data_IF_630634646856
#
_entry.id   IF_630634646856
#
_cell.length_a   1.000
_cell.length_b   1.000
_cell.length_c   1.000
_cell.angle_alpha   90.00
_cell.angle_beta   90.00
_cell.angle_gamma   90.00
#
_symmetry.space_group_name_H-M   'P 1'
#
loop_
_entity.id
_entity.type
_entity.pdbx_description
1 polymer ?
#
# COMPACT_ATOMS: atom_id res chain seq x y z
N UNK A 1 -57.31 -19.34 -20.01
CA UNK A 1 -56.62 -18.52 -18.62
C UNK A 1 -55.77 -19.59 -17.74
N UNK A 2 -54.48 -19.18 -18.44
CA UNK A 2 -53.39 -19.84 -17.32
C UNK A 2 -52.76 -18.78 -16.13
N UNK A 3 -52.87 -19.43 -15.16
CA UNK A 3 -53.33 -18.72 -13.75
C UNK A 3 -51.58 -18.98 -13.74
N UNK A 4 -50.95 -17.48 -13.80
CA UNK A 4 -49.41 -17.18 -13.83
C UNK A 4 -49.83 -17.17 -11.79
N UNK A 5 -49.45 -17.89 -11.52
CA UNK A 5 -49.27 -18.20 -9.94
C UNK A 5 -47.62 -17.18 -10.00
N UNK A 6 -47.06 -16.02 -9.36
CA UNK A 6 -46.30 -15.39 -9.07
C UNK A 6 -45.39 -16.20 -8.42
N UNK A 7 -44.73 -16.89 -8.26
CA UNK A 7 -43.53 -17.24 -7.34
C UNK A 7 -42.84 -16.05 -6.71
N UNK A 8 -43.02 -15.96 -5.77
CA UNK A 8 -42.96 -14.69 -4.72
C UNK A 8 -41.75 -15.50 -3.51
N UNK A 9 -40.50 -14.75 -3.54
CA UNK A 9 -39.70 -15.07 -3.48
C UNK A 9 -39.78 -15.36 -1.95
N UNK A 10 -39.86 -16.30 -0.86
CA UNK A 10 -39.77 -15.63 0.57
C UNK A 10 -38.51 -16.01 1.48
N UNK A 11 -38.73 -14.60 1.79
CA UNK A 11 -37.35 -14.14 2.58
C UNK A 11 -37.50 -14.57 3.92
N UNK A 12 -36.53 -15.52 4.67
CA UNK A 12 -36.14 -15.91 5.73
C UNK A 12 -35.35 -15.26 6.66
N UNK A 13 -35.23 -15.33 7.74
CA UNK A 13 -33.79 -15.06 8.17
C UNK A 13 -33.62 -16.69 8.81
N UNK A 14 -31.75 -16.66 8.41
CA UNK A 14 -31.04 -17.50 8.69
C UNK A 14 -29.89 -17.69 10.20
N UNK A 15 -29.76 -18.44 10.71
CA UNK A 15 -29.12 -18.34 11.76
C UNK A 15 -27.53 -18.47 11.18
N UNK A 16 -26.17 -17.60 11.36
CA UNK A 16 -25.10 -17.86 11.79
C UNK A 16 -24.25 -17.35 12.45
N UNK A 17 -22.41 -18.08 12.28
CA UNK A 17 -21.82 -17.22 13.18
C UNK A 17 -20.85 -17.10 12.47
N UNK A 18 -20.26 -15.82 13.24
CA UNK A 18 -19.05 -15.42 12.74
C UNK A 18 -17.33 -15.65 13.15
N UNK A 19 -16.65 -15.75 11.94
CA UNK A 19 -15.52 -15.88 12.50
C UNK A 19 -14.21 -14.52 12.22
N UNK A 20 -12.71 -14.84 12.17
CA UNK A 20 -12.09 -13.92 12.06
C UNK A 20 -11.87 -13.24 10.45
N UNK A 21 -12.80 -14.14 9.45
CA UNK A 21 -12.15 -13.31 8.23
C UNK A 21 -10.86 -14.14 7.85
N UNK A 22 -10.47 -13.73 6.62
CA UNK A 22 -9.82 -14.14 5.95
C UNK A 22 -8.25 -13.93 6.28
N UNK A 23 -8.41 -12.46 6.95
CA UNK A 23 -7.46 -11.64 7.70
C UNK A 23 -6.92 -12.19 9.08
N UNK A 24 -7.19 -13.98 9.27
CA UNK A 24 -7.18 -14.02 10.81
C UNK A 24 -5.69 -14.01 11.67
N UNK A 25 -5.04 -13.69 11.19
CA UNK A 25 -3.52 -13.81 11.03
C UNK A 25 -2.62 -12.31 11.22
N UNK A 26 -3.09 -11.84 9.96
CA UNK A 26 -2.24 -10.13 9.44
C UNK A 26 -3.03 -9.90 8.34
N UNK A 27 -3.46 -8.48 8.44
CA UNK A 27 -4.40 -7.38 7.15
C UNK A 27 -3.37 -6.69 7.08
N UNK A 28 -2.91 -6.59 5.71
CA UNK A 28 -2.00 -5.36 5.65
C UNK A 28 -2.41 -4.22 4.29
N UNK A 29 -2.02 -3.08 4.23
CA UNK A 29 -2.53 -2.28 3.70
C UNK A 29 -1.37 -1.87 2.43
N UNK A 30 -2.24 -2.04 1.50
CA UNK A 30 -0.70 -1.05 0.62
C UNK A 30 -1.61 -0.11 -0.62
N UNK A 31 -0.26 1.22 -0.36
CA UNK A 31 -0.72 2.09 -1.28
C UNK A 31 -0.17 2.05 -2.45
N UNK A 32 -0.70 1.98 -3.78
CA UNK A 32 -0.30 1.27 -5.08
C UNK A 32 -0.31 2.87 -5.76
N UNK A 33 0.78 2.48 -7.12
CA UNK A 33 0.37 4.06 -7.81
C UNK A 33 -0.41 3.25 -8.89
N UNK A 34 -1.41 4.20 -9.47
CA UNK A 34 -2.03 4.76 -10.48
C UNK A 34 -1.52 3.53 -12.03
N UNK A 35 -0.45 3.96 -12.06
CA UNK A 35 0.52 3.38 -13.17
C UNK A 35 1.21 2.12 -13.13
N UNK A 36 1.80 1.67 -11.33
CA UNK A 36 1.89 0.64 -11.47
C UNK A 36 1.09 -0.93 -12.04
N UNK A 37 2.07 -1.88 -12.34
CA UNK A 37 1.04 -3.04 -12.86
C UNK A 37 1.87 -4.29 -12.30
N UNK A 38 2.99 -4.43 -11.37
CA UNK A 38 3.38 -5.39 -10.80
C UNK A 38 3.53 -5.68 -9.83
N UNK A 39 3.54 -4.88 -8.83
CA UNK A 39 3.49 -4.70 -7.20
C UNK A 39 2.54 -5.32 -6.26
N UNK A 40 0.84 -5.49 -7.32
CA UNK A 40 0.05 -6.00 -6.33
C UNK A 40 0.13 -7.72 -7.07
N UNK A 41 0.44 -8.28 -7.62
CA UNK A 41 0.95 -9.60 -8.53
C UNK A 41 2.19 -10.03 -7.61
N UNK A 42 3.36 -9.23 -7.36
CA UNK A 42 4.53 -9.54 -6.51
C UNK A 42 4.20 -9.68 -5.04
N UNK A 43 3.80 -8.53 -4.55
CA UNK A 43 2.99 -9.14 -3.27
C UNK A 43 2.17 -10.09 -3.10
N UNK A 44 1.60 -10.60 -4.00
CA UNK A 44 0.75 -11.62 -3.74
C UNK A 44 1.54 -12.69 -3.69
N UNK A 45 2.50 -12.97 -4.64
CA UNK A 45 3.54 -14.29 -4.17
C UNK A 45 4.23 -14.13 -2.83
N UNK A 46 4.79 -13.10 -2.57
CA UNK A 46 5.04 -13.00 -1.33
C UNK A 46 4.52 -13.11 0.02
N UNK A 47 3.06 -12.53 -0.31
CA UNK A 47 1.74 -12.92 0.61
C UNK A 47 1.05 -13.82 0.95
N UNK A 48 1.19 -15.37 -0.18
CA UNK A 48 0.44 -16.05 -0.28
C UNK A 48 0.54 -17.14 0.90
N UNK A 49 -0.15 -16.80 2.24
CA UNK A 49 0.20 -17.37 3.23
C UNK A 49 -1.72 -17.51 3.94
N UNK A 50 -1.70 -18.40 4.50
CA UNK A 50 -3.36 -18.88 4.94
C UNK A 50 -3.87 -18.08 6.32
N UNK A 51 -4.17 -16.83 6.32
CA UNK A 51 -4.98 -16.36 7.03
C UNK A 51 -4.43 -14.63 7.21
N UNK A 52 -3.63 -14.78 6.35
CA UNK A 52 -3.22 -13.27 5.31
C UNK A 52 -3.98 -12.49 4.31
N UNK A 53 -4.15 -11.64 4.88
CA UNK A 53 -5.10 -10.43 3.63
C UNK A 53 -4.69 -9.38 3.33
N UNK A 54 -4.61 -8.80 2.32
CA UNK A 54 -3.85 -7.99 1.12
C UNK A 54 -4.46 -6.90 1.16
N UNK A 55 -4.68 -5.48 1.46
CA UNK A 55 -5.98 -4.84 1.14
C UNK A 55 -5.55 -3.69 0.24
N UNK A 56 -5.53 -3.48 -1.04
CA UNK A 56 -4.93 -2.36 -1.71
C UNK A 56 -5.48 -1.01 -2.04
N UNK A 57 -5.24 -0.02 -1.90
CA UNK A 57 -5.91 1.64 -2.63
C UNK A 57 -5.09 1.76 -3.64
N UNK A 58 -5.51 2.52 -4.91
CA UNK A 58 -4.26 3.48 -6.44
C UNK A 58 -4.54 4.57 -5.82
N UNK A 59 -3.20 5.19 -5.81
CA UNK A 59 -2.93 6.57 -5.80
C UNK A 59 -2.22 7.24 -6.97
N UNK A 60 -3.61 8.29 -7.43
CA UNK A 60 -3.03 9.03 -8.60
C UNK A 60 -1.75 9.48 -8.50
N UNK A 61 -0.96 9.34 -9.59
CA UNK A 61 0.68 9.93 -9.95
C UNK A 61 0.37 9.89 -11.72
N UNK A 62 1.48 11.18 -12.04
CA UNK A 62 1.87 11.63 -12.97
C UNK A 62 2.84 10.56 -13.54
N UNK A 63 2.76 10.50 -15.12
CA UNK A 63 3.87 9.41 -16.17
C UNK A 63 4.95 10.12 -16.04
N UNK A 64 5.20 11.18 -15.85
CA UNK A 64 6.32 12.28 -15.59
C UNK A 64 6.57 11.83 -14.55
N UNK A 65 8.02 11.33 -14.60
CA UNK A 65 8.65 11.48 -12.57
C UNK A 65 9.57 12.32 -13.02
N UNK A 66 9.36 13.47 -12.04
CA UNK A 66 10.31 14.69 -11.88
C UNK A 66 9.70 14.84 -10.31
N UNK A 67 11.24 15.51 -9.94
CA UNK A 67 10.80 16.54 -8.26
C UNK A 67 9.59 16.97 -8.16
N UNK A 68 8.93 17.90 -8.74
CA UNK A 68 7.66 18.30 -8.90
C UNK A 68 6.41 17.25 -9.11
N UNK A 69 6.14 16.52 -9.34
CA UNK A 69 5.92 15.37 -10.13
C UNK A 69 5.13 14.44 -9.01
N UNK A 70 6.16 14.07 -8.18
CA UNK A 70 6.43 13.29 -7.06
C UNK A 70 6.04 13.84 -5.88
N UNK A 71 6.24 15.27 -5.54
CA UNK A 71 5.83 15.89 -4.37
C UNK A 71 4.39 16.32 -4.54
N UNK A 72 3.86 16.26 -5.60
CA UNK A 72 2.23 16.47 -5.65
C UNK A 72 1.77 15.17 -5.54
N UNK A 73 2.59 14.10 -5.40
CA UNK A 73 1.77 12.76 -4.63
C UNK A 73 1.83 12.88 -3.18
N UNK A 74 2.42 13.70 -2.26
CA UNK A 74 2.17 14.25 -1.08
C UNK A 74 0.17 14.22 -0.91
N UNK A 75 -0.28 15.02 -1.52
CA UNK A 75 -1.37 15.67 -1.38
C UNK A 75 -2.34 14.49 -1.55
N UNK A 76 -2.16 13.34 -2.83
CA UNK A 76 -2.67 11.94 -2.48
C UNK A 76 -3.00 11.00 -1.42
N UNK A 77 -1.54 11.25 -1.06
CA UNK A 77 -1.46 10.01 0.34
C UNK A 77 -2.43 10.11 1.09
N UNK A 78 -2.94 11.06 1.30
CA UNK A 78 -3.64 10.86 2.44
C UNK A 78 -5.14 10.50 2.26
N UNK A 79 -5.57 10.74 0.81
CA UNK A 79 -6.67 10.68 0.05
C UNK A 79 -6.76 9.06 -0.21
N UNK A 80 -6.00 8.17 -0.49
CA UNK A 80 -5.57 7.42 -0.73
C UNK A 80 -5.58 6.34 0.49
N UNK A 81 -5.34 6.68 1.38
CA UNK A 81 -4.70 6.21 2.97
C UNK A 81 -6.26 6.09 3.47
N UNK A 82 -6.87 6.66 3.63
CA UNK A 82 -8.11 6.77 3.52
C UNK A 82 -9.44 5.91 3.42
N UNK A 83 -8.94 5.19 2.23
CA UNK A 83 -9.46 4.30 1.54
C UNK A 83 -9.23 2.87 1.77
N UNK A 84 -8.25 2.80 2.69
CA UNK A 84 -8.06 1.41 3.11
C UNK A 84 -9.24 1.33 4.33
N UNK A 85 -9.67 -0.18 4.08
CA UNK A 85 -10.76 -0.34 5.59
C UNK A 85 -10.10 -0.19 7.13
N UNK A 86 -10.64 0.91 7.70
CA UNK A 86 -10.33 1.66 8.75
C UNK A 86 -10.44 1.06 9.99
N UNK A 87 -12.27 -0.09 9.26
CA UNK A 87 -12.36 -1.06 10.98
C UNK A 87 -11.68 -2.36 10.56
N UNK A 88 -11.11 -2.66 9.66
CA UNK A 88 -10.68 -3.67 9.93
C UNK A 88 -9.43 -4.26 10.67
N UNK A 89 -8.99 -3.11 11.55
CA UNK A 89 -7.51 -3.37 12.31
C UNK A 89 -6.38 -3.27 11.89
N UNK A 90 -6.08 -2.69 10.39
CA UNK A 90 -4.36 -3.65 9.90
C UNK A 90 -3.52 -3.49 10.48
N UNK A 91 -2.54 -4.71 10.20
CA UNK A 91 -1.61 -5.18 10.87
C UNK A 91 0.04 -3.93 10.66
N UNK A 92 0.05 -3.28 9.36
CA UNK A 92 0.86 -2.51 8.70
C UNK A 92 0.26 -2.17 7.18
N UNK A 93 0.97 -0.87 7.29
CA UNK A 93 0.56 -0.36 5.84
C UNK A 93 2.04 -0.19 5.05
N UNK A 94 1.91 -0.49 3.65
CA UNK A 94 3.15 0.23 2.50
C UNK A 94 2.64 1.19 1.94
N UNK A 95 3.71 1.66 1.20
CA UNK A 95 3.66 2.54 0.28
C UNK A 95 4.38 2.16 -0.97
N UNK A 96 3.67 1.73 -1.88
CA UNK A 96 4.31 1.08 -2.90
C UNK A 96 5.61 2.27 -3.76
N UNK A 97 6.04 3.25 -3.50
CA UNK A 97 6.37 3.95 -4.59
C UNK A 97 8.12 4.63 -3.36
N UNK A 98 9.83 3.98 -4.43
CA UNK A 98 10.24 4.27 -4.07
C UNK A 98 10.89 6.14 -4.07
N UNK A 99 10.74 6.13 -5.28
CA UNK A 99 10.83 7.92 -6.06
C UNK A 99 10.36 9.00 -5.08
N UNK A 100 8.78 8.54 -4.70
CA UNK A 100 8.01 9.32 -4.33
C UNK A 100 8.74 8.93 -2.61
N UNK A 101 8.83 7.87 -2.14
CA UNK A 101 9.24 8.28 -0.64
C UNK A 101 10.51 9.21 -0.49
N UNK A 102 11.62 9.53 -1.51
CA UNK A 102 12.38 9.98 -1.19
C UNK A 102 12.77 11.14 -1.90
N UNK A 103 11.56 11.65 -2.55
CA UNK A 103 11.08 13.62 -2.79
C UNK A 103 10.39 13.75 -1.67
N UNK A 104 9.26 12.54 -1.36
CA UNK A 104 8.34 13.48 0.31
C UNK A 104 9.63 13.62 1.38
N UNK A 105 10.10 12.19 1.59
CA UNK A 105 10.43 12.23 3.05
C UNK A 105 9.97 10.96 3.54
N UNK A 106 10.79 9.96 4.45
CA UNK A 106 10.32 9.01 4.72
C UNK A 106 9.83 9.20 5.69
N UNK A 107 9.68 9.97 6.57
CA UNK A 107 9.56 10.70 8.56
C UNK A 107 7.73 11.31 8.04
N UNK A 108 7.91 11.90 6.59
CA UNK A 108 6.70 12.68 6.36
C UNK A 108 5.69 11.54 5.65
N UNK A 109 6.13 10.91 5.03
CA UNK A 109 4.95 9.56 4.25
C UNK A 109 4.39 8.94 5.56
N UNK A 110 5.62 8.53 6.96
CA UNK A 110 5.03 7.95 7.90
C UNK A 110 4.01 8.05 8.58
N UNK A 111 4.59 9.62 8.76
CA UNK A 111 3.08 10.67 9.27
C UNK A 111 1.77 10.95 8.66
N UNK A 112 1.65 11.04 7.25
CA UNK A 112 0.84 10.77 6.78
C UNK A 112 0.00 9.94 6.88
N UNK A 113 0.82 8.37 6.94
CA UNK A 113 0.11 7.23 6.89
C UNK A 113 -0.07 6.92 8.40
N UNK A 114 0.27 7.39 9.54
CA UNK A 114 -0.15 7.34 11.09
C UNK A 114 -1.08 8.41 10.91
N UNK A 115 -1.64 9.23 10.61
CA UNK A 115 -2.43 9.85 10.48
C UNK A 115 -3.80 9.79 10.03
N UNK A 116 -3.89 8.91 9.09
CA UNK A 116 -4.97 7.80 8.01
C UNK A 116 -5.11 7.29 9.32
N UNK A 117 -4.12 6.24 9.69
CA UNK A 117 -4.54 4.81 10.20
C UNK A 117 -3.75 4.72 11.45
N UNK A 118 -4.01 5.54 12.72
CA UNK A 118 -2.95 5.85 13.77
C UNK A 118 -2.67 4.23 14.92
N UNK A 119 -1.11 4.20 14.61
CA UNK A 119 -0.75 3.40 15.59
C UNK A 119 -0.27 2.20 15.01
N UNK A 120 -0.75 2.42 12.99
CA UNK A 120 -0.97 1.06 12.65
C UNK A 120 0.64 0.87 11.66
N UNK A 121 1.86 0.37 11.98
CA UNK A 121 3.24 0.62 11.43
C UNK A 121 3.39 0.50 10.36
N UNK A 122 4.16 1.30 9.59
CA UNK A 122 4.32 1.41 7.79
C UNK A 122 5.57 1.53 7.78
N UNK A 123 5.35 1.44 6.25
CA UNK A 123 7.22 1.22 5.52
C UNK A 123 6.71 2.07 4.37
N UNK A 124 7.83 2.16 3.58
CA UNK A 124 8.02 1.85 2.17
C UNK A 124 9.24 1.78 1.46
N UNK A 125 9.76 1.36 0.04
CA UNK A 125 10.74 0.35 0.18
C UNK A 125 12.24 1.41 0.34
N UNK A 126 12.54 2.76 0.55
CA UNK A 126 13.56 3.42 0.76
C UNK A 126 13.69 3.07 1.91
N UNK A 127 12.94 3.18 3.23
CA UNK A 127 13.36 2.28 4.61
C UNK A 127 12.99 1.59 4.70
N UNK A 128 12.75 0.32 4.08
CA UNK A 128 12.56 -0.99 3.94
C UNK A 128 14.49 -1.15 3.24
N UNK A 129 14.87 -1.08 2.20
CA UNK A 129 15.62 -1.09 1.69
C UNK A 129 17.19 -1.21 2.42
N UNK A 130 17.07 0.77 3.37
CA UNK A 130 18.11 1.06 4.11
C UNK A 130 18.13 -0.12 5.51
N UNK A 131 17.15 -0.40 6.03
CA UNK A 131 16.93 -1.23 7.16
C UNK A 131 17.49 -2.51 6.47
N UNK A 132 17.57 -3.39 5.51
CA UNK A 132 17.90 -4.39 4.95
C UNK A 132 19.29 -4.34 4.68
N UNK A 133 20.49 -3.69 4.30
CA UNK A 133 21.51 -3.07 4.19
C UNK A 133 22.14 -2.94 5.01
N UNK A 134 21.53 -2.24 6.50
CA UNK A 134 21.55 -1.77 7.65
C UNK A 134 22.05 -3.40 8.21
N UNK A 135 21.13 -4.22 8.65
CA UNK A 135 21.44 -5.85 9.07
C UNK A 135 22.23 -6.71 7.82
N UNK A 136 22.60 -6.04 7.01
CA UNK A 136 23.72 -7.19 5.72
C UNK A 136 24.61 -6.12 6.03
N UNK A 137 25.05 -5.68 6.67
CA UNK A 137 26.52 -4.32 7.13
C UNK A 137 27.27 -4.04 5.76
N UNK A 138 26.20 -3.27 4.76
CA UNK A 138 26.38 -2.90 3.80
C UNK A 138 27.01 -1.71 3.96
N UNK A 139 28.72 -1.54 3.43
CA UNK A 139 29.66 -0.09 3.38
C UNK A 139 29.47 0.73 2.22
N UNK A 140 29.37 -0.12 1.51
CA UNK A 140 29.54 0.05 -0.29
C UNK A 140 28.26 -0.11 -1.13
N UNK A 141 27.40 1.05 -1.59
CA UNK A 141 26.37 0.54 -2.04
C UNK A 141 26.51 1.26 -4.13
N UNK A 142 26.35 0.53 -4.90
CA UNK A 142 26.03 0.58 -5.97
C UNK A 142 24.37 0.49 -6.32
N UNK A 143 24.29 2.19 -6.51
CA UNK A 143 22.97 3.11 -7.10
C UNK A 143 22.91 2.72 -8.86
N UNK A 144 21.48 2.18 -9.22
CA UNK A 144 21.63 2.06 -10.41
C UNK A 144 20.14 2.38 -10.49
N UNK A 145 18.92 3.46 -11.22
CA UNK A 145 18.28 3.96 -10.97
C UNK A 145 17.38 4.20 -12.31
N UNK A 146 16.41 4.10 -12.90
CA UNK A 146 15.79 4.91 -14.12
C UNK A 146 15.38 6.23 -14.49
N UNK A 147 15.67 6.65 -13.00
CA UNK A 147 14.93 8.06 -12.63
C UNK A 147 15.97 8.83 -13.63
N UNK A 148 15.71 10.55 -13.46
CA UNK A 148 16.37 11.30 -13.36
C UNK A 148 17.29 11.58 -12.92
N UNK A 149 18.82 12.56 -13.20
CA UNK A 149 19.73 12.85 -12.30
C UNK A 149 19.20 13.47 -11.22
N UNK A 150 18.39 14.10 -11.44
CA UNK A 150 18.07 15.41 -9.93
C UNK A 150 17.17 14.31 -8.82
N UNK A 151 16.32 13.17 -9.42
CA UNK A 151 15.43 12.49 -8.72
C UNK A 151 16.84 11.11 -8.16
N UNK A 152 17.64 10.52 -9.13
CA UNK A 152 19.11 9.61 -8.54
C UNK A 152 19.71 10.62 -7.64
N UNK A 153 20.09 11.72 -7.72
CA UNK A 153 20.75 12.68 -6.52
C UNK A 153 20.12 12.46 -5.26
N UNK A 154 19.03 12.79 -5.26
CA UNK A 154 18.10 13.16 -3.81
C UNK A 154 18.07 11.34 -3.62
N UNK A 155 17.59 10.75 -3.84
CA UNK A 155 18.01 9.48 -3.50
C UNK A 155 19.58 8.89 -3.17
N UNK A 156 20.49 8.76 -3.64
CA UNK A 156 21.72 8.71 -3.15
C UNK A 156 22.14 9.58 -1.71
N UNK A 157 21.26 10.78 -1.83
CA UNK A 157 21.34 11.32 -0.20
C UNK A 157 20.80 10.88 0.80
N UNK A 158 20.06 10.61 0.51
CA UNK A 158 18.96 9.02 1.37
C UNK A 158 20.01 7.91 2.03
N UNK A 159 20.58 7.18 1.33
CA UNK A 159 21.42 6.25 1.49
C UNK A 159 22.65 6.22 2.47
#
# INVERSE_FOLDING_TARGET
MKDETSDVATISRSSFTTDMGSGSRARIGLLVLESDQTIEWEMRLMTHLSGVSMYHTRLANDVVVTPETLAKMETELPISAKLLPDYLALNAIGYGCTSGSTIIGEDRVADILDAAHPGVPSSNPLTAAKAALNVMGVKRLGLVTPYTPDVTQAMQDRF
#
